data_IF_456747956859
#
_entry.id   IF_456747956859
#
_cell.length_a   1.000
_cell.length_b   1.000
_cell.length_c   1.000
_cell.angle_alpha   90.00
_cell.angle_beta   90.00
_cell.angle_gamma   90.00
#
_symmetry.space_group_name_H-M   'P 1'
#
loop_
_entity.id
_entity.type
_entity.pdbx_description
1 polymer ?
#
# COMPACT_ATOMS: atom_id res chain seq x y z
N UNK A 1 -16.51 -2.39 9.53
CA UNK A 1 -16.42 -2.48 8.69
C UNK A 1 -15.73 -4.23 8.05
N UNK A 2 -15.98 -4.85 7.02
CA UNK A 2 -15.54 -5.59 6.54
C UNK A 2 -13.63 -5.65 5.97
N UNK A 3 -13.06 -6.11 5.96
CA UNK A 3 -11.66 -6.22 5.27
C UNK A 3 -11.77 -5.53 3.69
N UNK A 4 -12.55 -6.44 3.38
CA UNK A 4 -12.43 -5.48 1.59
C UNK A 4 -12.85 -4.56 1.53
N UNK A 5 -13.66 -3.94 1.75
CA UNK A 5 -14.27 -2.94 2.06
C UNK A 5 -13.32 -1.30 2.26
N UNK A 6 -12.61 -2.17 3.64
CA UNK A 6 -11.08 -1.02 3.77
C UNK A 6 -10.63 -0.64 2.99
N UNK A 7 -10.18 -2.29 2.18
CA UNK A 7 -9.08 -2.42 1.33
C UNK A 7 -9.69 -1.72 0.19
N UNK A 8 -10.77 -1.54 -0.38
CA UNK A 8 -10.88 -0.24 -1.42
C UNK A 8 -10.72 0.73 -1.43
N UNK A 9 -11.10 0.96 0.07
CA UNK A 9 -11.27 2.88 0.39
C UNK A 9 -9.64 3.16 0.67
N UNK A 10 -8.73 2.24 0.75
CA UNK A 10 -7.60 2.27 1.24
C UNK A 10 -6.87 2.80 -0.14
N UNK A 11 -7.01 1.71 -1.14
CA UNK A 11 -6.44 2.04 -2.88
C UNK A 11 -7.02 3.18 -3.08
N UNK A 12 -8.21 3.99 -3.46
CA UNK A 12 -8.62 5.02 -3.41
C UNK A 12 -8.13 6.14 -2.69
N UNK A 13 -8.27 5.96 -1.72
CA UNK A 13 -7.68 7.54 -0.79
C UNK A 13 -5.63 7.73 -1.22
N UNK A 14 -5.38 6.67 -1.09
CA UNK A 14 -3.73 6.54 -1.12
C UNK A 14 -3.36 7.10 -2.77
N UNK A 15 -4.23 6.63 -3.43
CA UNK A 15 -4.20 7.03 -5.08
C UNK A 15 -4.58 8.11 -5.21
N UNK A 16 -5.31 8.74 -4.89
CA UNK A 16 -5.71 10.11 -5.27
C UNK A 16 -4.09 11.02 -4.42
N UNK A 17 -3.70 11.16 -3.17
CA UNK A 17 -2.66 11.35 -2.36
C UNK A 17 -1.76 11.43 -3.73
N UNK A 18 -1.18 10.07 -3.81
CA UNK A 18 -0.60 9.59 -4.16
C UNK A 18 -0.05 9.63 -6.16
N UNK A 19 -1.19 9.34 -6.53
CA UNK A 19 -1.54 9.38 -8.07
C UNK A 19 -0.58 8.15 -8.69
N UNK A 20 0.15 7.44 -7.77
CA UNK A 20 1.50 6.24 -8.03
C UNK A 20 -0.40 5.09 -8.06
N UNK A 21 0.16 4.16 -9.57
CA UNK A 21 -0.17 2.78 -9.73
C UNK A 21 -0.37 1.91 -9.06
N UNK A 22 -1.54 1.31 -8.22
CA UNK A 22 -1.01 0.20 -7.03
C UNK A 22 -0.86 -0.85 -8.20
N UNK A 23 0.13 -1.71 -7.11
CA UNK A 23 0.35 -3.25 -7.22
C UNK A 23 -0.36 -4.42 -6.95
N UNK A 24 -0.92 -4.04 -5.45
CA UNK A 24 -0.63 -5.09 -4.77
C UNK A 24 -0.88 -4.84 -3.09
N UNK A 25 -1.74 -5.77 -2.67
CA UNK A 25 -1.85 -5.18 -1.55
C UNK A 25 -1.67 -6.81 -0.33
N UNK A 26 -0.29 -6.03 0.31
CA UNK A 26 0.69 -6.90 0.90
C UNK A 26 0.18 -7.40 2.68
N UNK A 27 -0.86 -6.50 3.05
CA UNK A 27 -0.85 -6.99 4.25
C UNK A 27 -2.20 -5.97 4.82
N UNK A 28 -3.17 -6.76 5.91
CA UNK A 28 -4.78 -5.83 6.16
C UNK A 28 -5.09 -6.77 7.62
N UNK A 29 -4.58 -5.75 8.39
CA UNK A 29 -5.09 -6.45 10.11
C UNK A 29 -5.80 -5.35 10.69
N UNK A 30 -6.66 -5.65 11.18
CA UNK A 30 -8.10 -4.57 11.99
C UNK A 30 -6.91 -4.56 13.44
N UNK A 31 -7.38 -3.20 13.96
CA UNK A 31 -6.14 -2.96 15.32
C UNK A 31 -7.78 -2.56 16.34
N UNK A 32 -7.40 -1.77 17.54
CA UNK A 32 -8.51 -1.35 17.95
C UNK A 32 -9.00 0.08 17.78
N UNK A 33 -8.12 1.34 17.09
CA UNK A 33 -8.80 2.04 16.28
C UNK A 33 -9.04 1.74 14.91
N UNK A 34 -9.06 0.96 14.23
CA UNK A 34 -9.29 1.06 12.70
C UNK A 34 -8.74 0.59 12.34
N UNK A 35 -7.59 0.21 10.79
CA UNK A 35 -7.13 -0.75 10.63
C UNK A 35 -5.71 -0.53 9.96
N UNK A 36 -5.08 -1.21 9.78
CA UNK A 36 -3.64 -1.10 9.09
C UNK A 36 -3.46 -1.96 8.08
N UNK A 37 -3.44 -1.50 6.97
CA UNK A 37 -3.22 -1.77 5.87
C UNK A 37 -1.62 -1.21 4.82
N UNK A 38 -1.02 -2.91 4.62
CA UNK A 38 0.37 -2.69 3.59
C UNK A 38 -0.03 -2.95 2.36
N UNK A 39 0.54 -1.60 1.59
CA UNK A 39 0.08 -1.71 -0.10
C UNK A 39 1.22 -1.94 -0.80
N UNK A 40 1.61 -2.20 -1.93
CA UNK A 40 2.62 -1.79 -2.91
C UNK A 40 2.61 -1.20 -4.10
N UNK A 41 2.67 0.33 -4.30
CA UNK A 41 2.59 0.99 -4.75
C UNK A 41 4.22 1.13 -6.03
N UNK A 42 3.60 0.96 -7.14
CA UNK A 42 4.60 1.21 -8.27
C UNK A 42 5.21 3.11 -8.84
N UNK A 43 6.26 3.31 -7.69
CA UNK A 43 6.98 4.58 -8.10
C UNK A 43 7.57 4.68 -9.52
N UNK A 44 8.21 3.70 -9.99
CA UNK A 44 8.68 3.91 -11.11
C UNK A 44 8.81 2.46 -12.27
N UNK A 45 7.97 2.88 -13.55
CA UNK A 45 8.16 1.88 -14.57
C UNK A 45 9.86 1.85 -14.70
N UNK A 46 9.92 0.21 -15.42
CA UNK A 46 11.06 -0.12 -15.97
C UNK A 46 10.70 -0.84 -17.07
N UNK A 47 11.62 -1.54 -18.07
CA UNK A 47 12.01 -2.46 -18.93
C UNK A 47 12.79 -3.31 -18.64
N UNK A 48 13.06 -4.54 -18.34
CA UNK A 48 11.64 -5.16 -17.87
C UNK A 48 10.97 -4.94 -17.01
N UNK A 49 9.93 -5.09 -16.56
CA UNK A 49 8.79 -5.00 -15.64
C UNK A 49 9.28 -5.50 -14.62
N UNK A 50 10.34 -6.61 -14.21
CA UNK A 50 10.50 -7.14 -13.00
C UNK A 50 11.55 -6.13 -12.62
N UNK A 51 12.07 -5.02 -13.50
CA UNK A 51 12.85 -4.43 -12.81
C UNK A 51 11.96 -2.85 -12.13
N UNK A 52 10.37 -2.86 -12.48
CA UNK A 52 10.06 -1.85 -11.71
C UNK A 52 10.13 -1.73 -10.29
N UNK A 53 10.39 -0.12 -9.76
CA UNK A 53 10.71 0.39 -8.61
C UNK A 53 9.22 -0.15 -8.06
N UNK A 54 9.02 -0.31 -6.55
CA UNK A 54 7.65 -0.57 -5.65
C UNK A 54 8.14 0.21 -4.62
N UNK A 55 7.27 0.67 -3.66
CA UNK A 55 7.41 1.10 -2.76
C UNK A 55 5.87 0.68 -1.68
N UNK A 56 6.99 0.07 -0.39
CA UNK A 56 5.17 -0.41 0.73
C UNK A 56 4.77 1.00 1.24
N UNK A 57 4.10 1.29 1.20
CA UNK A 57 3.32 2.28 1.91
C UNK A 57 2.06 1.36 3.13
N UNK A 58 2.75 1.70 4.49
CA UNK A 58 1.63 1.25 5.78
C UNK A 58 0.53 2.49 5.78
N UNK A 59 -0.53 2.30 5.68
CA UNK A 59 -1.83 3.27 5.48
C UNK A 59 -2.70 2.87 7.50
N UNK A 60 -2.86 3.76 8.19
CA UNK A 60 -3.88 3.72 8.83
C UNK A 60 -4.96 4.59 8.74
N UNK A 61 -6.17 3.50 8.66
CA UNK A 61 -7.67 4.16 8.72
C UNK A 61 -8.15 4.01 9.82
N UNK A 62 -9.30 4.88 10.11
CA UNK A 62 -9.83 4.56 10.88
C UNK A 62 -11.31 3.57 11.20
N UNK A 63 -12.23 3.49 11.95
CA UNK A 63 -13.21 2.56 12.26
C UNK A 63 -14.26 2.66 10.80
N UNK A 64 -13.99 4.00 9.89
CA UNK A 64 -15.33 4.39 8.94
C UNK A 64 -14.38 3.81 7.45
N UNK A 65 -13.15 4.12 7.48
CA UNK A 65 -12.21 3.41 6.64
C UNK A 65 -11.70 4.87 6.03
N UNK A 66 -11.61 6.07 6.52
CA UNK A 66 -10.87 7.69 6.46
C UNK A 66 -9.29 7.47 6.60
N UNK A 67 -8.71 7.61 5.76
CA UNK A 67 -7.19 7.69 5.52
C UNK A 67 -6.49 8.43 7.05
N UNK A 68 -6.10 8.27 8.22
CA UNK A 68 -5.72 8.90 8.93
C UNK A 68 -4.30 9.34 9.25
N UNK A 69 -3.49 8.24 8.43
CA UNK A 69 -1.95 8.43 8.36
C UNK A 69 -1.48 7.54 7.32
N UNK A 70 -0.34 8.14 6.48
CA UNK A 70 0.44 6.93 5.93
C UNK A 70 1.49 6.88 5.83
N UNK A 71 2.78 6.11 5.86
CA UNK A 71 4.31 6.03 5.13
C UNK A 71 4.87 5.44 4.63
N UNK A 72 5.70 5.59 3.62
CA UNK A 72 6.89 4.47 3.39
C UNK A 72 7.71 3.92 3.90
N UNK A 73 7.76 3.07 3.97
CA UNK A 73 8.21 1.56 5.27
C UNK A 73 9.37 1.18 4.22
N UNK A 74 9.53 0.99 2.85
CA UNK A 74 10.31 0.61 1.86
C UNK A 74 10.04 0.87 1.08
N UNK A 75 11.07 0.59 0.22
CA UNK A 75 11.80 0.88 -1.10
C UNK A 75 12.38 -0.35 -2.14
N UNK A 76 12.26 -0.89 -2.94
CA UNK A 76 12.83 -2.10 -3.75
C UNK A 76 12.45 -2.09 -5.07
N UNK A 77 13.49 -2.97 -6.26
CA UNK A 77 13.14 -3.43 -7.03
C UNK A 77 12.14 -4.75 -7.31
N UNK A 78 11.24 -5.09 -8.05
CA UNK A 78 9.86 -5.56 -8.10
C UNK A 78 10.88 -7.21 -8.19
N UNK A 79 12.07 -7.63 -9.01
CA UNK A 79 13.02 -9.18 -8.67
C UNK A 79 14.22 -9.11 -7.62
N UNK A 80 14.13 -7.90 -6.76
CA UNK A 80 15.21 -8.25 -6.02
C UNK A 80 14.46 -9.03 -5.09
N UNK A 81 15.72 -10.07 -4.57
CA UNK A 81 15.41 -10.61 -3.14
C UNK A 81 15.58 -10.53 -1.80
N UNK A 82 14.79 -10.07 -1.53
CA UNK A 82 15.16 -9.69 0.30
C UNK A 82 15.62 -10.38 0.75
N UNK A 83 17.09 -9.99 1.12
CA UNK A 83 18.17 -10.37 1.95
C UNK A 83 17.57 -10.32 3.62
N UNK A 84 17.56 -11.72 4.49
CA UNK A 84 17.15 -11.18 5.33
C UNK A 84 18.05 -10.68 6.74
#
# INVERSE_FOLDING_TARGET
MRSIDVIRLAREQINEITGLPFDTVSRCTKDDDGWIVGIELIEMRRIPNSCDLLGTYELRLDADGNLVSYQRTNRYQRGAVEQK
#
